data_IF_156169666606
#
_entry.id   IF_156169666606
#
_cell.length_a   1.000
_cell.length_b   1.000
_cell.length_c   1.000
_cell.angle_alpha   90.00
_cell.angle_beta   90.00
_cell.angle_gamma   90.00
#
_symmetry.space_group_name_H-M   'P 1'
#
loop_
_entity.id
_entity.type
_entity.pdbx_description
1 polymer ?
#
# COMPACT_ATOMS: atom_id res chain seq x y z
N UNK A 1 19.65 7.19 -0.68
CA UNK A 1 19.18 7.46 -2.43
C UNK A 1 18.37 8.31 -2.64
N UNK A 2 17.20 8.87 -1.94
CA UNK A 2 17.29 10.09 -2.27
C UNK A 2 17.47 10.84 -1.60
N UNK A 3 18.28 12.48 -1.70
CA UNK A 3 17.56 13.16 -2.79
C UNK A 3 18.24 13.12 -4.35
N UNK A 4 19.41 12.34 -4.15
CA UNK A 4 20.57 12.31 -5.53
C UNK A 4 19.83 11.34 -6.07
N UNK A 5 19.26 10.26 -5.96
CA UNK A 5 19.05 9.11 -7.38
C UNK A 5 16.93 9.03 -6.64
N UNK A 6 16.15 9.65 -7.50
CA UNK A 6 15.14 9.87 -7.38
C UNK A 6 14.30 8.69 -8.27
N UNK A 7 13.60 7.71 -7.56
CA UNK A 7 12.27 6.80 -8.48
C UNK A 7 11.21 7.66 -8.98
N UNK A 8 10.96 7.15 -9.71
CA UNK A 8 9.57 7.54 -10.47
C UNK A 8 8.02 7.57 -9.69
N UNK A 9 8.07 6.51 -8.55
CA UNK A 9 6.88 6.95 -7.67
C UNK A 9 6.56 7.79 -6.61
N UNK A 10 8.67 8.20 -6.02
CA UNK A 10 8.00 8.95 -4.86
C UNK A 10 8.19 10.66 -5.50
N UNK A 11 8.12 11.25 -4.66
CA UNK A 11 7.18 12.72 -5.09
C UNK A 11 8.49 14.15 -3.97
N UNK A 12 8.51 13.64 -2.82
CA UNK A 12 9.14 14.21 -1.67
C UNK A 12 10.71 13.07 -1.32
N UNK A 13 10.99 13.59 -0.38
CA UNK A 13 12.80 13.54 0.40
C UNK A 13 12.27 12.84 1.64
N UNK A 14 10.95 12.74 1.92
CA UNK A 14 10.82 11.88 3.16
C UNK A 14 11.03 10.70 3.40
N UNK A 15 10.71 10.09 4.45
CA UNK A 15 10.87 8.89 4.78
C UNK A 15 9.14 8.91 4.92
N UNK A 16 9.14 6.93 4.68
CA UNK A 16 8.11 6.43 4.61
C UNK A 16 6.89 7.12 3.75
N UNK A 17 6.94 7.76 2.77
CA UNK A 17 6.21 8.26 1.76
C UNK A 17 5.08 6.74 1.23
N UNK A 18 3.64 7.46 1.04
CA UNK A 18 3.10 6.39 0.50
C UNK A 18 2.85 6.96 -1.03
N UNK A 19 3.52 5.97 -1.61
CA UNK A 19 3.79 5.75 -3.27
C UNK A 19 2.60 5.42 -3.72
N UNK A 20 1.56 4.32 -3.40
CA UNK A 20 0.14 4.23 -4.07
C UNK A 20 -0.99 4.57 -3.64
N UNK A 21 -1.31 4.23 -2.26
CA UNK A 21 -2.53 4.88 -1.59
C UNK A 21 -1.93 5.24 -0.04
N UNK A 22 -3.28 5.89 0.55
CA UNK A 22 -3.13 6.92 1.66
C UNK A 22 -3.84 6.03 2.72
N UNK A 23 -4.19 4.50 2.49
CA UNK A 23 -4.96 3.97 3.35
C UNK A 23 -3.92 3.04 4.03
N UNK A 24 -3.83 2.50 5.43
CA UNK A 24 -3.35 1.08 5.93
C UNK A 24 -4.58 0.19 5.72
N UNK A 25 -5.75 -0.16 5.43
CA UNK A 25 -6.79 -0.48 5.44
C UNK A 25 -7.83 -0.14 6.44
N UNK A 26 -8.61 -1.59 6.66
CA UNK A 26 -9.52 -1.90 7.87
C UNK A 26 -8.61 -1.32 9.45
N UNK A 27 -9.01 -0.63 9.99
CA UNK A 27 -8.90 -0.53 11.31
C UNK A 27 -9.65 -0.95 12.61
N UNK A 28 -10.24 -2.03 12.97
CA UNK A 28 -11.35 -2.56 13.22
C UNK A 28 -10.65 -4.18 13.57
N UNK A 29 -10.10 -3.74 14.82
CA UNK A 29 -9.20 -5.01 15.34
C UNK A 29 -10.28 -5.88 15.99
N UNK A 30 -11.83 -5.89 15.87
CA UNK A 30 -12.47 -7.13 16.61
C UNK A 30 -12.62 -8.26 15.47
N UNK A 31 -13.00 -7.77 14.22
CA UNK A 31 -13.57 -8.32 12.83
C UNK A 31 -12.50 -7.99 11.74
N UNK A 32 -11.37 -7.76 11.10
CA UNK A 32 -10.78 -7.49 10.41
C UNK A 32 -8.74 -8.13 11.12
N UNK A 33 -7.99 -8.55 10.35
CA UNK A 33 -7.04 -8.97 10.58
C UNK A 33 -6.10 -8.35 10.44
N UNK A 34 -6.03 -7.11 9.65
CA UNK A 34 -5.29 -6.15 9.50
C UNK A 34 -5.74 -4.59 10.58
N UNK A 35 -6.88 -5.19 11.01
CA UNK A 35 -7.33 -3.76 12.01
C UNK A 35 -6.44 -4.84 13.65
N UNK A 36 -6.56 -5.78 13.60
CA UNK A 36 -5.58 -6.74 14.69
C UNK A 36 -4.09 -6.42 14.75
N UNK A 37 -3.52 -6.32 13.17
CA UNK A 37 -2.45 -5.72 13.30
C UNK A 37 -1.73 -4.62 13.86
N UNK A 38 -3.07 -3.67 13.58
CA UNK A 38 -2.91 -2.81 13.93
C UNK A 38 -3.03 -2.14 15.69
N UNK A 39 -3.62 -2.65 16.20
CA UNK A 39 -3.45 -2.94 17.44
C UNK A 39 -2.09 -3.87 17.87
N UNK A 40 -1.61 -4.74 17.41
CA UNK A 40 -0.70 -5.43 18.01
C UNK A 40 0.54 -4.53 17.73
N UNK A 41 0.60 -3.53 16.67
CA UNK A 41 2.00 -2.54 16.09
C UNK A 41 1.43 -1.04 17.15
N UNK A 42 0.31 -0.91 17.50
CA UNK A 42 0.29 -0.09 18.42
C UNK A 42 0.53 -0.31 20.16
N UNK A 43 0.12 -1.22 20.34
CA UNK A 43 1.00 -1.95 22.07
C UNK A 43 2.41 -2.09 21.88
N UNK A 44 3.08 -2.40 20.31
CA UNK A 44 4.44 -2.34 20.56
C UNK A 44 5.40 -1.28 20.41
N UNK A 45 4.34 -0.38 20.17
CA UNK A 45 4.93 1.21 20.09
C UNK A 45 5.61 1.61 18.70
N UNK A 46 4.79 1.60 17.66
CA UNK A 46 5.17 1.76 16.46
C UNK A 46 4.95 2.66 15.69
N UNK A 47 6.04 3.69 15.50
CA UNK A 47 6.11 5.16 15.20
C UNK A 47 5.10 5.08 13.81
N UNK A 48 4.92 4.13 13.01
CA UNK A 48 4.50 4.35 11.80
C UNK A 48 2.63 4.55 12.45
N UNK A 49 2.27 3.49 13.41
CA UNK A 49 0.96 3.62 14.06
C UNK A 49 0.79 4.84 14.70
N UNK A 50 1.70 5.47 15.25
CA UNK A 50 1.91 6.92 16.27
C UNK A 50 1.61 8.27 15.43
N UNK A 51 2.02 7.89 14.27
CA UNK A 51 2.52 8.88 13.10
C UNK A 51 0.91 8.59 12.11
N UNK A 52 0.86 7.81 12.07
CA UNK A 52 -1.03 6.94 10.93
C UNK A 52 -1.69 8.16 11.61
N UNK A 53 -2.35 7.25 13.63
CA UNK A 53 -3.07 7.72 14.29
C UNK A 53 -3.23 9.57 14.38
N UNK A 54 -1.87 9.94 14.61
CA UNK A 54 -2.22 11.27 14.34
C UNK A 54 -2.63 12.43 13.50
N UNK A 55 -2.44 11.77 12.28
CA UNK A 55 -2.57 12.16 10.62
C UNK A 55 -3.78 11.67 10.00
N UNK A 56 -4.73 11.09 10.90
CA UNK A 56 -5.96 10.02 10.63
C UNK A 56 -6.73 10.96 9.64
N UNK A 57 -7.42 10.51 8.67
CA UNK A 57 -8.25 11.21 7.55
C UNK A 57 -9.63 10.48 8.22
N UNK A 58 -11.28 10.76 7.96
CA UNK A 58 -12.16 10.48 8.28
C UNK A 58 -11.98 8.84 6.64
N UNK A 59 -12.10 7.72 7.17
CA UNK A 59 -12.43 6.94 5.72
C UNK A 59 -13.29 5.29 6.34
N UNK A 60 -14.33 5.44 6.73
CA UNK A 60 -15.10 4.57 7.48
C UNK A 60 -14.71 3.74 8.39
N UNK A 61 -14.51 2.65 8.19
CA UNK A 61 -13.70 1.42 9.29
C UNK A 61 -12.38 1.31 8.68
N UNK A 62 -11.92 2.29 7.88
CA UNK A 62 -10.30 2.17 7.29
C UNK A 62 -9.55 3.33 8.26
N UNK A 63 -7.83 3.13 8.47
CA UNK A 63 -7.39 4.10 8.51
C UNK A 63 -6.49 4.91 7.59
N UNK A 64 -7.04 6.12 6.84
CA UNK A 64 -6.50 6.39 5.95
C UNK A 64 -5.71 7.93 6.59
N UNK A 65 -4.73 8.41 5.67
CA UNK A 65 -3.78 9.14 6.66
C UNK A 65 -3.66 10.46 5.26
N UNK A 66 -3.41 11.70 5.96
CA UNK A 66 -2.54 12.87 5.19
C UNK A 66 -1.22 12.55 5.10
N UNK A 67 -0.96 12.25 3.65
CA UNK A 67 0.50 11.41 3.23
C UNK A 67 1.43 12.29 3.42
N UNK A 68 1.20 13.40 2.82
CA UNK A 68 2.53 14.50 3.42
C UNK A 68 2.68 14.58 4.98
N UNK A 69 1.55 15.21 5.42
CA UNK A 69 1.98 15.31 7.25
C UNK A 69 2.30 14.11 7.67
N UNK A 70 2.19 12.96 7.23
CA UNK A 70 2.31 11.43 7.82
C UNK A 70 3.48 11.21 7.82
N UNK A 71 4.20 11.36 5.98
CA UNK A 71 5.74 11.36 5.96
C UNK A 71 6.69 12.12 6.64
N UNK A 72 6.75 13.74 6.63
CA UNK A 72 7.46 14.52 7.35
C UNK A 72 7.36 14.36 9.16
N UNK A 73 5.97 13.98 9.40
CA UNK A 73 6.17 13.53 10.81
C UNK A 73 6.80 12.54 11.17
N UNK A 74 7.11 11.30 10.36
CA UNK A 74 7.74 10.21 10.64
C UNK A 74 9.50 10.80 10.31
N UNK A 75 10.09 11.37 9.56
CA UNK A 75 10.66 11.98 8.60
C UNK A 75 11.65 13.02 10.06
N UNK A 76 10.56 13.55 10.66
CA UNK A 76 11.05 14.75 11.66
C UNK A 76 11.29 13.45 13.40
N UNK A 77 10.71 12.74 13.49
CA UNK A 77 10.39 11.50 14.56
C UNK A 77 12.03 10.85 14.57
N UNK A 78 12.42 10.40 13.54
CA UNK A 78 13.39 9.81 12.94
C UNK A 78 14.82 10.68 13.43
N UNK A 79 14.50 11.62 12.19
CA UNK A 79 15.97 12.90 12.64
C UNK A 79 16.02 13.22 13.98
N UNK A 80 15.67 13.86 14.51
CA UNK A 80 15.61 13.92 15.83
C UNK A 80 15.80 13.38 16.60
N UNK A 81 16.23 11.80 16.37
CA UNK A 81 16.31 11.05 17.29
C UNK A 81 18.07 10.64 17.58
N UNK A 82 18.50 11.05 19.14
CA UNK A 82 19.87 11.46 19.11
C UNK A 82 20.67 9.81 18.97
N UNK A 83 20.07 8.85 18.82
CA UNK A 83 20.97 7.66 18.55
C UNK A 83 20.90 6.94 16.98
N UNK A 84 20.28 8.05 16.17
CA UNK A 84 19.98 7.75 14.38
C UNK A 84 20.79 8.98 13.77
N UNK A 85 21.50 8.05 12.98
CA UNK A 85 21.91 8.90 11.48
C UNK A 85 21.64 8.73 10.59
N UNK A 86 21.64 9.58 9.89
CA UNK A 86 20.43 9.18 8.63
C UNK A 86 21.90 9.32 7.40
N UNK A 87 22.41 8.03 6.52
CA UNK A 87 23.27 8.28 5.36
C UNK A 87 21.96 8.38 3.93
N UNK A 88 22.56 9.02 2.84
CA UNK A 88 21.50 9.52 2.24
C UNK A 88 22.51 8.51 0.76
N UNK A 89 23.75 8.18 1.04
CA UNK A 89 24.06 7.44 -0.01
C UNK A 89 22.96 6.28 -0.64
N UNK A 90 23.94 6.37 -1.92
CA UNK A 90 23.53 4.91 -2.47
C UNK A 90 24.03 3.87 -1.98
N UNK A 91 23.56 2.47 -1.44
CA UNK A 91 23.96 0.91 -1.32
C UNK A 91 23.93 0.57 -2.64
N UNK A 92 25.18 0.10 -2.90
CA UNK A 92 25.33 -1.23 -4.00
C UNK A 92 26.07 -2.32 -3.64
N UNK A 93 26.12 -2.79 -2.61
CA UNK A 93 26.63 -3.73 -2.96
C UNK A 93 25.69 -4.50 -0.80
N UNK A 94 25.89 -5.57 -1.32
CA UNK A 94 25.60 -6.14 0.24
C UNK A 94 26.38 -5.49 1.30
N UNK A 95 26.00 -5.14 2.46
CA UNK A 95 26.61 -4.22 3.26
C UNK A 95 27.83 -5.48 3.89
N UNK A 96 29.27 -5.15 3.86
CA UNK A 96 30.20 -6.07 4.84
C UNK A 96 30.13 -6.59 6.24
N UNK A 97 30.63 -7.30 6.44
CA UNK A 97 29.83 -8.17 7.55
C UNK A 97 30.88 -7.70 8.95
N UNK A 98 31.81 -6.25 8.70
CA UNK A 98 31.97 -5.51 9.92
C UNK A 98 30.98 -4.64 10.20
N UNK A 99 29.73 -4.01 9.14
CA UNK A 99 28.89 -3.31 10.15
C UNK A 99 28.07 -4.02 11.48
N UNK A 100 28.16 -5.20 11.23
CA UNK A 100 27.15 -5.79 12.48
C UNK A 100 26.05 -6.05 11.82
N UNK A 101 24.76 -6.08 12.82
CA UNK A 101 23.20 -6.31 12.44
C UNK A 101 22.88 -5.47 11.57
N UNK A 102 22.94 -5.84 10.68
CA UNK A 102 22.11 -5.29 9.51
C UNK A 102 20.92 -5.62 8.64
N UNK A 103 19.77 -4.42 8.69
CA UNK A 103 18.41 -4.94 7.93
C UNK A 103 18.33 -4.45 6.37
N UNK A 104 18.17 -5.04 5.32
CA UNK A 104 18.01 -4.64 4.25
C UNK A 104 16.17 -4.65 4.04
N UNK A 105 15.27 -3.28 4.00
CA UNK A 105 14.46 -3.09 4.04
C UNK A 105 13.47 -1.81 3.09
N UNK A 106 14.70 -2.21 1.49
CA UNK A 106 14.69 -1.41 0.50
C UNK A 106 13.23 -1.14 -0.42
N UNK A 107 12.22 -2.01 0.42
CA UNK A 107 10.74 -2.07 -0.30
C UNK A 107 10.91 -2.48 -1.96
N UNK A 108 10.70 -2.71 -2.59
CA UNK A 108 9.76 -2.82 -4.19
C UNK A 108 11.04 -2.17 -5.09
N UNK A 109 11.30 -1.24 -4.54
CA UNK A 109 12.15 -0.13 -5.78
C UNK A 109 13.43 -0.52 -5.23
N UNK A 110 14.25 -1.38 -4.60
CA UNK A 110 15.63 -1.55 -4.87
C UNK A 110 16.22 -1.10 -5.69
N UNK A 111 17.46 -0.40 -5.54
CA UNK A 111 18.49 0.09 -6.29
C UNK A 111 18.66 -1.35 -7.51
N UNK A 112 19.05 -1.14 -8.72
CA UNK A 112 19.69 -2.02 -9.76
C UNK A 112 20.88 -2.76 -8.90
N UNK A 113 21.91 -1.73 -8.56
CA UNK A 113 22.92 -2.23 -8.29
C UNK A 113 23.00 -3.17 -7.11
N UNK A 114 22.19 -2.71 -6.39
CA UNK A 114 21.76 -3.79 -4.83
C UNK A 114 21.20 -5.00 -5.06
N UNK A 115 20.05 -4.95 -6.12
CA UNK A 115 18.94 -5.72 -6.30
C UNK A 115 20.17 -6.96 -6.83
N UNK A 116 21.27 -6.43 -8.04
CA UNK A 116 21.56 -7.86 -8.71
C UNK A 116 23.00 -7.97 -8.05
N UNK A 117 23.43 -7.43 -6.59
CA UNK A 117 24.59 -8.02 -5.54
C UNK A 117 23.47 -9.21 -4.75
N UNK A 118 21.95 -8.84 -4.57
CA UNK A 118 21.26 -9.91 -3.69
C UNK A 118 21.74 -10.86 -4.80
N UNK A 119 21.60 -10.81 -5.51
CA UNK A 119 20.70 -12.28 -6.47
C UNK A 119 22.23 -12.70 -6.73
N UNK A 120 23.14 -12.15 -7.13
CA UNK A 120 24.46 -12.84 -7.16
C UNK A 120 24.51 -14.09 -5.86
N UNK A 121 24.60 -13.16 -4.90
CA UNK A 121 25.41 -13.79 -3.33
C UNK A 121 24.00 -14.64 -3.29
N UNK A 122 22.56 -14.78 -3.38
CA UNK A 122 21.70 -15.82 -3.19
C UNK A 122 21.49 -16.61 -3.88
N UNK A 123 22.67 -16.92 -4.90
CA UNK A 123 22.04 -17.94 -6.29
C UNK A 123 20.49 -18.31 -6.54
N UNK A 124 20.06 -16.85 -6.68
CA UNK A 124 18.81 -16.87 -7.31
C UNK A 124 17.98 -16.16 -8.35
N UNK A 125 17.12 -16.67 -9.44
CA UNK A 125 16.64 -15.62 -10.15
C UNK A 125 15.74 -14.51 -9.75
N UNK A 126 15.85 -13.61 -10.13
CA UNK A 126 14.83 -12.19 -9.83
C UNK A 126 13.49 -12.11 -9.73
N UNK A 127 12.95 -12.63 -8.87
CA UNK A 127 11.13 -12.71 -8.63
C UNK A 127 10.85 -11.53 -8.79
N UNK A 128 9.93 -10.83 -9.60
CA UNK A 128 9.70 -10.07 -10.16
C UNK A 128 7.95 -9.74 -10.08
N UNK A 129 7.17 -8.84 -9.51
CA UNK A 129 5.67 -8.56 -9.68
C UNK A 129 5.20 -7.12 -10.37
N UNK A 130 4.52 -7.02 -10.77
CA UNK A 130 4.10 -5.91 -11.24
C UNK A 130 2.88 -4.92 -9.88
N UNK A 131 3.14 -3.55 -10.09
CA UNK A 131 2.47 -3.22 -9.25
C UNK A 131 2.01 -1.81 -9.86
N UNK A 132 0.55 -1.37 -9.89
CA UNK A 132 -0.04 -0.09 -10.13
C UNK A 132 -0.64 0.58 -8.97
N UNK A 133 -0.32 2.19 -9.71
CA UNK A 133 -0.47 3.47 -8.83
C UNK A 133 -1.94 3.78 -9.48
N UNK A 134 -2.91 4.41 -8.60
CA UNK A 134 -4.41 5.04 -9.16
C UNK A 134 -3.72 6.46 -9.38
N UNK A 135 -4.83 7.47 -9.69
CA UNK A 135 -4.94 8.50 -10.34
C UNK A 135 -5.11 9.40 -8.40
N UNK A 136 -5.24 10.14 -8.77
CA UNK A 136 -5.57 11.96 -8.08
C UNK A 136 -5.69 12.93 -8.79
N UNK A 137 -7.01 13.64 -8.17
CA UNK A 137 -7.42 14.35 -8.60
C UNK A 137 -7.42 15.61 -8.07
N UNK A 138 -7.63 16.95 -8.30
CA UNK A 138 -7.80 18.07 -7.70
C UNK A 138 -9.71 18.47 -7.25
N UNK A 139 -10.04 17.98 -6.12
CA UNK A 139 -11.28 18.46 -5.79
C UNK A 139 -12.46 19.57 -6.19
N UNK A 140 -11.50 20.79 -6.50
CA UNK A 140 -12.51 22.06 -7.55
C UNK A 140 -12.69 21.58 -8.65
N UNK A 141 -12.16 20.39 -9.14
CA UNK A 141 -12.39 20.36 -10.74
C UNK A 141 -13.26 18.84 -10.89
N UNK A 142 -14.20 18.33 -9.61
CA UNK A 142 -15.03 17.74 -9.81
C UNK A 142 -16.68 18.15 -9.65
N UNK A 143 -17.28 17.74 -10.58
CA UNK A 143 -18.66 18.48 -10.64
C UNK A 143 -19.70 17.95 -9.49
N UNK A 144 -19.90 18.55 -8.46
CA UNK A 144 -20.46 18.20 -7.06
C UNK A 144 -22.25 18.06 -7.77
N UNK A 145 -22.75 18.38 -8.72
CA UNK A 145 -24.19 18.50 -9.11
C UNK A 145 -24.50 17.04 -9.90
N UNK A 146 -23.50 16.30 -9.68
CA UNK A 146 -23.32 14.69 -10.72
C UNK A 146 -22.42 13.86 -9.18
N UNK A 147 -21.98 13.96 -8.18
CA UNK A 147 -21.50 13.75 -7.86
C UNK A 147 -21.67 13.60 -6.00
N UNK A 148 -21.70 13.14 -4.81
CA UNK A 148 -22.25 12.78 -3.43
C UNK A 148 -20.78 12.92 -2.65
N UNK A 149 -21.13 13.24 -1.39
CA UNK A 149 -20.65 12.52 -0.56
C UNK A 149 -21.21 11.39 0.65
N UNK A 150 -20.71 10.50 0.62
CA UNK A 150 -21.90 9.20 1.14
C UNK A 150 -20.35 8.16 1.38
N UNK A 151 -20.49 7.36 2.77
CA UNK A 151 -19.78 6.12 3.02
C UNK A 151 -20.89 4.92 2.60
N UNK A 152 -20.28 3.45 2.61
CA UNK A 152 -20.92 2.53 2.30
C UNK A 152 -21.75 2.19 3.54
N UNK A 153 -23.21 2.33 3.33
CA UNK A 153 -24.47 1.87 4.59
C UNK A 153 -24.20 3.06 5.44
N UNK A 154 -23.71 4.22 4.97
CA UNK A 154 -23.87 5.34 6.05
C UNK A 154 -22.57 5.05 7.43
N UNK A 155 -21.62 3.90 7.35
CA UNK A 155 -20.79 3.12 8.16
C UNK A 155 -19.83 4.52 8.53
N UNK A 156 -20.17 4.74 10.01
CA UNK A 156 -19.18 5.72 10.75
C UNK A 156 -20.18 6.10 11.86
N UNK A 157 -19.66 6.60 12.91
CA UNK A 157 -20.20 7.18 14.15
C UNK A 157 -20.24 8.77 14.00
N UNK A 158 -19.84 9.30 13.57
CA UNK A 158 -19.59 10.76 13.09
C UNK A 158 -19.87 11.01 11.68
N UNK A 159 -20.71 12.16 11.19
CA UNK A 159 -21.07 12.63 10.29
C UNK A 159 -20.04 12.50 8.94
N UNK A 160 -18.30 13.62 9.69
CA UNK A 160 -17.38 13.32 8.49
C UNK A 160 -16.73 11.92 7.97
N UNK A 161 -17.16 10.74 8.68
CA UNK A 161 -17.09 9.44 8.28
C UNK A 161 -18.05 9.05 7.86
N UNK A 162 -19.19 8.94 7.89
CA UNK A 162 -20.91 8.54 7.02
C UNK A 162 -20.29 9.50 5.71
N UNK A 163 -19.34 10.81 5.49
CA UNK A 163 -19.71 11.38 4.10
C UNK A 163 -18.19 11.66 3.72
N UNK A 164 -17.37 10.13 4.06
CA UNK A 164 -15.71 10.31 3.94
C UNK A 164 -15.29 10.20 2.47
N UNK A 165 -16.53 9.35 1.40
CA UNK A 165 -16.10 9.19 0.39
C UNK A 165 -17.38 9.92 -1.07
N UNK A 166 -16.36 10.61 -1.66
CA UNK A 166 -17.16 11.07 -2.87
C UNK A 166 -17.44 10.34 -3.87
N UNK A 167 -18.72 10.00 -4.15
CA UNK A 167 -19.47 8.86 -5.15
C UNK A 167 -19.79 9.70 -6.39
N UNK A 168 -19.83 8.75 -7.86
CA UNK A 168 -19.64 9.21 -9.11
C UNK A 168 -20.38 8.38 -9.52
N UNK A 169 -21.59 8.39 -10.23
CA UNK A 169 -22.84 7.06 -10.63
C UNK A 169 -22.57 6.98 -11.92
N UNK A 170 -22.97 6.07 -12.37
CA UNK A 170 -23.13 5.44 -13.71
C UNK A 170 -24.27 4.65 -13.72
N UNK A 171 -25.25 5.08 -14.60
CA UNK A 171 -25.84 4.42 -15.77
C UNK A 171 -25.45 3.48 -16.46
N UNK A 172 -26.49 2.26 -17.16
CA UNK A 172 -26.06 1.25 -17.71
C UNK A 172 -25.36 1.17 -19.06
N UNK A 173 -25.81 2.58 -19.41
CA UNK A 173 -24.73 2.97 -21.07
C UNK A 173 -23.79 3.39 -21.07
N UNK A 174 -23.27 4.47 -20.61
CA UNK A 174 -22.51 4.87 -19.75
C UNK A 174 -21.08 4.16 -18.81
N UNK A 175 -21.71 3.21 -18.21
CA UNK A 175 -21.05 2.22 -17.70
C UNK A 175 -20.61 1.01 -19.09
N UNK A 176 -20.85 0.81 -19.48
CA UNK A 176 -21.00 -0.25 -21.03
C UNK A 176 -19.53 0.31 -21.85
N UNK A 177 -20.13 1.95 -22.20
CA UNK A 177 -19.07 2.56 -23.26
C UNK A 177 -17.98 3.15 -21.93
N UNK A 178 -17.96 2.98 -21.10
CA UNK A 178 -16.68 3.27 -20.09
C UNK A 178 -15.62 2.18 -20.13
N UNK A 179 -16.34 1.28 -19.87
CA UNK A 179 -15.62 -0.60 -20.36
C UNK A 179 -14.82 -0.55 -21.17
N UNK A 180 -15.72 -0.40 -22.52
CA UNK A 180 -15.12 -0.60 -23.96
C UNK A 180 -14.29 0.32 -23.87
N UNK A 181 -14.18 1.68 -23.55
CA UNK A 181 -13.19 2.96 -23.68
C UNK A 181 -11.86 2.08 -22.91
N UNK A 182 -11.71 1.77 -21.67
CA UNK A 182 -11.06 1.49 -21.30
C UNK A 182 -10.50 -0.07 -21.04
N UNK A 183 -10.73 -1.21 -22.45
CA UNK A 183 -10.28 -2.02 -23.28
C UNK A 183 -9.51 -1.60 -23.69
N UNK A 184 -10.10 -0.53 -25.17
CA UNK A 184 -9.62 -0.37 -26.22
C UNK A 184 -8.06 0.88 -25.73
N UNK A 185 -8.49 1.09 -24.71
CA UNK A 185 -6.86 2.27 -24.47
C UNK A 185 -5.69 1.74 -24.89
N UNK A 186 -4.85 2.86 -24.93
CA UNK A 186 -3.30 2.16 -24.97
C UNK A 186 -2.72 2.00 -23.93
N UNK A 187 -1.89 0.94 -23.52
CA UNK A 187 -1.57 0.61 -22.95
C UNK A 187 0.09 0.69 -22.60
N UNK A 188 0.62 0.47 -21.24
CA UNK A 188 1.89 0.48 -20.93
C UNK A 188 2.32 -1.10 -21.76
N UNK A 189 3.50 -0.89 -22.78
CA UNK A 189 4.05 -2.01 -23.64
C UNK A 189 5.02 -2.66 -22.54
N UNK A 190 5.11 -4.09 -22.05
CA UNK A 190 6.24 -4.59 -21.47
C UNK A 190 7.05 -5.00 -22.39
N UNK A 191 8.19 -5.10 -21.82
CA UNK A 191 9.29 -6.15 -22.71
C UNK A 191 8.82 -7.05 -22.56
N UNK A 192 9.36 -8.09 -23.27
CA UNK A 192 9.40 -9.66 -23.60
C UNK A 192 10.13 -10.52 -22.46
N UNK A 193 10.83 -10.24 -21.90
CA UNK A 193 10.64 -10.76 -20.64
C UNK A 193 10.68 -10.37 -19.30
N UNK A 194 9.45 -9.46 -19.31
CA UNK A 194 8.53 -8.98 -18.49
C UNK A 194 7.04 -9.55 -18.85
N UNK A 195 6.86 -10.30 -19.57
CA UNK A 195 5.25 -10.17 -20.38
C UNK A 195 5.14 -11.31 -19.17
N UNK A 196 5.71 -12.34 -18.84
CA UNK A 196 5.03 -13.24 -17.74
C UNK A 196 5.68 -12.84 -16.14
N UNK A 197 5.59 -11.64 -15.96
CA UNK A 197 5.23 -11.12 -14.80
C UNK A 197 4.22 -10.52 -14.06
N UNK A 198 3.98 -11.47 -12.89
CA UNK A 198 2.86 -11.66 -12.63
C UNK A 198 2.61 -9.73 -11.83
N UNK A 199 1.00 -9.50 -12.18
CA UNK A 199 0.34 -8.63 -11.35
C UNK A 199 0.60 -8.95 -9.43
N UNK A 200 0.61 -7.90 -8.62
CA UNK A 200 0.06 -8.33 -7.56
C UNK A 200 -1.14 -7.66 -7.18
N UNK A 201 -1.77 -9.07 -6.54
CA UNK A 201 -3.01 -8.77 -6.23
C UNK A 201 -4.21 -7.58 -5.83
N UNK A 202 -3.63 -7.05 -5.02
CA UNK A 202 -3.62 -6.08 -4.04
C UNK A 202 -3.79 -5.11 -5.04
N UNK A 203 -2.76 -4.50 -6.21
CA UNK A 203 -2.72 -3.70 -6.80
C UNK A 203 -3.07 -3.73 -8.63
N UNK A 204 -3.99 -4.86 -8.80
CA UNK A 204 -4.69 -5.39 -10.00
C UNK A 204 -4.84 -3.83 -10.84
N UNK A 205 -3.96 -3.85 -12.09
CA UNK A 205 -4.52 -2.96 -12.84
C UNK A 205 -5.99 -3.21 -13.20
N UNK A 206 -7.14 -1.85 -13.19
CA UNK A 206 -8.53 -1.83 -13.91
C UNK A 206 -8.45 -2.61 -14.72
N UNK A 207 -7.62 -2.33 -15.62
CA UNK A 207 -7.61 -2.93 -17.09
C UNK A 207 -7.63 -4.36 -17.16
N UNK A 208 -7.31 -4.88 -15.99
CA UNK A 208 -6.93 -6.63 -16.06
C UNK A 208 -7.79 -6.68 -15.37
N UNK A 209 -8.65 -6.23 -14.07
CA UNK A 209 -9.73 -6.67 -13.57
C UNK A 209 -11.24 -6.47 -15.13
N UNK A 210 -10.57 -5.65 -15.60
CA UNK A 210 -12.23 -5.40 -16.70
C UNK A 210 -12.15 -6.82 -17.82
N UNK A 211 -10.67 -6.61 -18.03
CA UNK A 211 -10.45 -8.26 -19.29
C UNK A 211 -11.01 -9.51 -18.36
N UNK A 212 -11.11 -9.64 -17.04
CA UNK A 212 -11.79 -10.73 -16.49
C UNK A 212 -13.60 -10.93 -17.02
N UNK A 213 -14.08 -9.81 -17.25
CA UNK A 213 -15.27 -9.64 -18.05
C UNK A 213 -16.13 -8.51 -17.53
N UNK A 214 -16.99 -7.77 -18.24
CA UNK A 214 -17.36 -6.51 -18.73
C UNK A 214 -18.21 -6.12 -17.18
N UNK A 215 -18.94 -7.31 -16.78
CA UNK A 215 -19.38 -6.62 -14.81
C UNK A 215 -18.80 -6.93 -13.82
N UNK A 216 -17.32 -7.52 -14.28
CA UNK A 216 -16.15 -7.53 -12.69
C UNK A 216 -16.10 -6.33 -12.22
N UNK A 217 -15.98 -5.27 -12.66
CA UNK A 217 -15.54 -4.05 -11.89
C UNK A 217 -17.01 -3.39 -10.96
N UNK A 218 -17.96 -4.24 -11.22
CA UNK A 218 -19.47 -3.92 -10.88
C UNK A 218 -19.83 -4.59 -9.51
N UNK A 219 -18.87 -5.58 -9.48
CA UNK A 219 -18.71 -6.55 -7.96
C UNK A 219 -17.38 -6.45 -7.59
N UNK A 220 -16.60 -5.21 -7.91
CA UNK A 220 -15.28 -4.90 -7.52
C UNK A 220 -15.47 -3.62 -7.03
N UNK A 221 -14.09 -2.73 -7.42
CA UNK A 221 -14.02 -1.14 -7.44
C UNK A 221 -15.39 -0.63 -7.45
N UNK A 222 -15.78 -0.83 -8.38
CA UNK A 222 -17.15 -0.22 -9.19
C UNK A 222 -18.81 -0.15 -8.44
N UNK A 223 -18.53 -1.33 -7.43
CA UNK A 223 -19.82 -1.45 -7.02
C UNK A 223 -21.19 -0.52 -6.55
N UNK A 224 -22.18 -0.62 -6.72
CA UNK A 224 -23.09 -0.05 -6.22
C UNK A 224 -23.65 0.32 -4.98
N UNK A 225 -23.74 -0.60 -4.58
CA UNK A 225 -24.48 -1.40 -3.26
C UNK A 225 -24.66 -0.31 -2.22
N UNK A 226 -25.49 -0.46 -1.46
CA UNK A 226 -25.14 0.45 0.03
C UNK A 226 -24.75 1.96 -0.27
N UNK A 227 -24.96 2.62 -1.47
CA UNK A 227 -25.40 4.02 -1.88
C UNK A 227 -26.23 4.75 -1.59
N UNK A 228 -26.74 5.40 -2.07
CA UNK A 228 -27.64 6.21 -2.56
C UNK A 228 -27.66 7.44 -3.09
N UNK A 229 -28.11 7.81 -4.23
CA UNK A 229 -27.55 9.62 -5.06
C UNK A 229 -28.63 10.25 -4.42
N UNK A 230 -28.36 11.54 -3.91
CA UNK A 230 -29.40 12.45 -3.74
C UNK A 230 -29.72 13.04 -4.43
N UNK A 231 -29.02 13.18 -5.30
CA UNK A 231 -29.73 13.64 -6.34
C UNK A 231 -30.67 13.06 -7.26
N UNK A 232 -30.95 11.86 -7.35
CA UNK A 232 -32.04 10.88 -7.66
C UNK A 232 -32.23 9.62 -7.02
N UNK A 233 -32.69 9.93 -5.63
CA UNK A 233 -32.67 8.70 -4.76
C UNK A 233 -33.46 7.29 -5.29
N UNK A 234 -34.28 7.87 -6.10
CA UNK A 234 -35.27 6.79 -6.69
C UNK A 234 -34.54 5.78 -7.77
N UNK A 235 -33.20 6.51 -8.68
CA UNK A 235 -32.89 5.89 -9.54
C UNK A 235 -31.61 4.85 -8.77
N UNK A 236 -31.53 3.41 -8.53
CA UNK A 236 -30.16 2.45 -8.58
C UNK A 236 -29.44 3.24 -9.47
N UNK A 237 -28.32 3.55 -9.00
CA UNK A 237 -26.67 3.65 -9.73
C UNK A 237 -26.77 1.85 -10.72
N UNK A 238 -26.15 2.17 -11.51
CA UNK A 238 -25.63 0.92 -12.36
C UNK A 238 -24.35 0.56 -11.83
N UNK A 239 -23.52 1.44 -11.49
CA UNK A 239 -21.91 1.62 -11.05
C UNK A 239 -21.89 2.92 -10.53
N UNK A 240 -20.94 2.74 -9.53
CA UNK A 240 -20.40 4.18 -8.72
C UNK A 240 -18.83 3.63 -8.66
N UNK A 241 -18.09 4.49 -9.21
CA UNK A 241 -17.04 5.30 -8.62
C UNK A 241 -17.00 6.11 -7.60
N UNK A 242 -16.12 5.41 -6.38
CA UNK A 242 -15.47 5.88 -5.30
C UNK A 242 -14.35 6.65 -5.02
N UNK A 243 -14.41 7.93 -4.71
CA UNK A 243 -13.07 9.01 -4.45
C UNK A 243 -12.84 8.95 -2.80
N UNK A 244 -11.43 8.83 -2.43
CA UNK A 244 -11.85 8.98 -1.28
C UNK A 244 -10.16 10.41 -1.22
N UNK A 245 -10.77 11.29 0.04
CA UNK A 245 -9.78 12.25 0.41
C UNK A 245 -8.01 11.56 0.60
N UNK A 246 -7.09 12.55 0.01
CA UNK A 246 -5.81 12.45 0.01
C UNK A 246 -5.27 13.23 1.22
N UNK A 247 -5.65 14.12 1.64
CA UNK A 247 -5.53 15.13 2.03
C UNK A 247 -6.11 15.87 3.76
N UNK A 248 -5.45 16.26 4.86
CA UNK A 248 -6.05 16.52 5.53
C UNK A 248 -7.33 17.96 5.03
N UNK A 249 -6.87 19.20 4.04
CA UNK A 249 -7.32 20.05 3.47
C UNK A 249 -8.76 19.49 2.85
N UNK A 250 -8.68 18.31 2.07
CA UNK A 250 -10.16 17.75 1.75
C UNK A 250 -9.44 18.83 -0.22
N UNK A 251 -8.60 18.85 -0.83
CA UNK A 251 -8.32 19.50 -1.88
C UNK A 251 -7.80 18.29 -2.78
N UNK A 252 -7.43 17.33 -2.61
CA UNK A 252 -7.10 15.81 -3.28
C UNK A 252 -7.78 14.61 -2.85
N UNK A 253 -8.46 14.28 -4.05
CA UNK A 253 -9.42 12.79 -3.84
C UNK A 253 -8.60 11.82 -5.04
N UNK A 254 -8.31 10.50 -4.34
CA UNK A 254 -7.67 9.39 -5.04
C UNK A 254 -8.67 8.45 -5.64
N UNK A 255 -8.84 7.98 -6.98
CA UNK A 255 -10.05 7.39 -7.23
C UNK A 255 -9.62 6.06 -6.80
N UNK A 256 -10.39 5.72 -6.09
CA UNK A 256 -10.15 4.30 -5.39
C UNK A 256 -10.08 2.78 -6.20
N UNK A 257 -9.55 2.23 -6.37
CA UNK A 257 -9.22 0.55 -7.11
C UNK A 257 -9.05 0.85 -9.07
N UNK A 258 -8.64 2.18 -8.86
CA UNK A 258 -8.31 2.34 -10.43
C UNK A 258 -6.95 2.32 -10.31
N UNK A 259 -5.91 1.73 -9.77
CA UNK A 259 -4.44 1.58 -10.37
C UNK A 259 -4.50 1.40 -11.75
N UNK A 260 -3.81 1.62 -12.52
CA UNK A 260 -3.75 1.88 -14.01
C UNK A 260 -2.08 1.48 -14.72
N UNK A 261 -2.66 0.69 -15.70
CA UNK A 261 -1.55 0.44 -16.71
C UNK A 261 -1.55 1.70 -18.42
N UNK A 262 -3.00 2.45 -18.25
CA UNK A 262 -2.98 2.82 -19.21
C UNK A 262 -1.85 4.18 -19.57
N UNK A 263 -1.68 4.54 -21.04
CA UNK A 263 -0.97 5.23 -20.94
C UNK A 263 -1.35 7.03 -20.33
N UNK A 264 -0.74 8.09 -19.90
CA UNK A 264 -0.90 9.24 -19.70
C UNK A 264 -2.04 9.77 -20.57
N UNK A 265 -2.19 10.34 -21.95
CA UNK A 265 -3.18 10.18 -22.61
C UNK A 265 -4.25 10.16 -22.72
N UNK A 266 -3.86 8.28 -22.49
CA UNK A 266 -5.67 7.86 -22.61
C UNK A 266 -6.30 7.72 -21.46
N UNK A 267 -5.83 8.43 -19.86
CA UNK A 267 -5.99 7.77 -19.16
C UNK A 267 -7.08 8.93 -18.59
N UNK A 268 -6.54 10.21 -18.87
CA UNK A 268 -7.43 11.19 -18.97
C UNK A 268 -8.43 11.59 -19.76
N UNK A 269 -8.49 10.54 -21.08
CA UNK A 269 -9.73 10.26 -21.80
C UNK A 269 -10.53 9.34 -21.69
N UNK A 270 -10.44 8.09 -20.45
CA UNK A 270 -10.89 7.17 -19.99
C UNK A 270 -11.78 7.86 -19.04
N UNK A 271 -10.77 8.74 -17.69
CA UNK A 271 -11.60 8.79 -16.73
C UNK A 271 -12.49 10.18 -16.42
N UNK A 272 -12.27 11.21 -17.55
CA UNK A 272 -12.99 12.17 -18.32
C UNK A 272 -14.51 10.93 -18.30
N UNK A 273 -14.83 9.82 -18.79
CA UNK A 273 -15.94 9.68 -19.38
C UNK A 273 -16.82 9.30 -17.66
N UNK A 274 -16.45 9.08 -16.70
CA UNK A 274 -16.71 9.26 -14.92
C UNK A 274 -18.03 10.26 -15.00
N UNK A 275 -19.00 10.51 -14.62
CA UNK A 275 -20.24 11.79 -14.82
C UNK A 275 -19.45 12.07 -13.37
N UNK A 276 -19.22 13.54 -13.29
CA UNK A 276 -18.75 14.18 -12.42
C UNK A 276 -16.99 14.76 -12.64
N UNK A 277 -16.46 13.82 -13.39
CA UNK A 277 -15.36 13.50 -14.08
C UNK A 277 -14.87 14.66 -15.15
N UNK A 278 -15.76 14.78 -16.24
CA UNK A 278 -15.54 15.08 -17.33
C UNK A 278 -14.44 16.41 -17.35
N UNK A 279 -13.87 17.26 -16.60
CA UNK A 279 -13.75 18.33 -16.28
C UNK A 279 -12.76 18.13 -15.41
N UNK A 280 -12.07 16.87 -14.73
CA UNK A 280 -11.17 16.37 -14.28
C UNK A 280 -9.89 17.25 -14.07
N UNK A 281 -9.04 17.34 -12.83
CA UNK A 281 -7.55 17.90 -13.19
C UNK A 281 -6.60 16.82 -12.43
N UNK A 282 -6.13 16.52 -12.99
CA UNK A 282 -5.07 15.12 -12.38
C UNK A 282 -4.10 16.03 -12.04
N UNK A 283 -3.54 15.51 -9.97
CA UNK A 283 -2.39 15.99 -9.13
C UNK A 283 -1.34 15.36 -9.84
N UNK A 284 -2.23 14.05 -10.15
CA UNK A 284 -1.47 12.93 -10.30
C UNK A 284 -1.91 11.59 -10.97
N UNK A 285 -1.12 11.27 -12.31
CA UNK A 285 -2.12 10.01 -12.86
C UNK A 285 -1.23 8.74 -12.51
N UNK A 286 -1.84 7.84 -12.85
CA UNK A 286 -1.27 6.22 -12.42
C UNK A 286 -0.60 6.17 -13.52
N UNK A 287 0.39 5.16 -12.43
CA UNK A 287 0.99 4.61 -13.37
C UNK A 287 1.75 3.09 -13.22
N UNK A 288 2.27 1.92 -13.82
CA UNK A 288 2.60 1.11 -13.48
C UNK A 288 4.30 0.79 -13.30
N UNK A 289 4.93 0.17 -12.40
CA UNK A 289 6.07 -0.42 -12.11
C UNK A 289 6.80 -1.95 -11.79
N UNK A 290 7.91 -2.18 -12.01
CA UNK A 290 8.21 -3.49 -11.55
C UNK A 290 8.76 -3.45 -10.06
N UNK A 291 8.08 -4.46 -9.14
CA UNK A 291 8.72 -4.23 -8.13
C UNK A 291 10.07 -5.67 -8.11
N UNK A 292 10.80 -5.62 -7.33
CA UNK A 292 11.65 -6.58 -6.74
C UNK A 292 11.67 -7.46 -5.79
N UNK A 293 11.35 -8.62 -5.34
CA UNK A 293 11.69 -9.00 -4.07
C UNK A 293 12.13 -10.63 -3.69
N UNK A 294 12.64 -11.20 -2.80
CA UNK A 294 13.59 -12.47 -2.98
C UNK A 294 12.40 -13.39 -2.55
N UNK A 295 13.06 -14.42 -2.41
CA UNK A 295 12.13 -15.97 -2.30
C UNK A 295 12.46 -16.21 -0.78
N UNK A 296 11.80 -15.50 0.66
CA UNK A 296 12.04 -15.43 1.68
C UNK A 296 12.24 -16.90 2.32
N UNK A 297 10.83 -17.69 1.91
CA UNK A 297 10.81 -18.80 2.27
C UNK A 297 11.99 -20.44 2.38
N UNK A 298 12.87 -19.55 1.15
CA UNK A 298 13.96 -20.19 0.70
C UNK A 298 15.33 -19.81 1.58
N UNK A 299 15.57 -18.84 1.08
CA UNK A 299 16.39 -17.62 1.78
C UNK A 299 16.83 -17.05 3.11
N UNK A 300 15.46 -17.28 3.73
CA UNK A 300 16.07 -16.60 5.17
C UNK A 300 15.21 -17.83 6.61
N UNK A 301 15.84 -17.59 7.26
CA UNK A 301 15.62 -18.22 8.43
C UNK A 301 14.08 -17.43 9.26
N UNK A 302 13.72 -18.37 9.82
CA UNK A 302 12.55 -17.89 11.45
C UNK A 302 12.26 -16.68 12.11
N UNK A 303 13.84 -15.97 11.93
CA UNK A 303 14.35 -14.35 12.45
C UNK A 303 14.66 -13.83 11.14
N UNK A 304 14.39 -13.84 9.66
CA UNK A 304 14.64 -13.31 9.07
C UNK A 304 15.65 -12.94 8.42
N UNK A 305 16.76 -14.04 8.75
CA UNK A 305 17.91 -13.95 8.49
C UNK A 305 18.49 -14.84 7.13
N UNK A 306 19.61 -13.32 6.51
CA UNK A 306 20.18 -14.51 5.17
C UNK A 306 20.96 -16.06 6.22
N UNK A 307 20.06 -17.13 5.17
CA UNK A 307 20.79 -18.58 5.57
C UNK A 307 22.18 -18.50 5.59
N UNK A 308 22.47 -17.70 4.61
CA UNK A 308 24.61 -17.74 4.02
C UNK A 308 24.74 -16.66 4.73
N UNK A 309 24.23 -15.58 5.26
CA UNK A 309 25.11 -14.22 6.02
C UNK A 309 24.06 -13.87 7.32
N UNK A 310 23.45 -14.52 8.06
CA UNK A 310 23.20 -14.28 9.65
C UNK A 310 23.20 -13.17 10.22
N UNK A 311 24.45 -12.23 9.72
CA UNK A 311 24.26 -11.30 9.99
C UNK A 311 23.45 -9.97 9.28
N UNK A 312 22.99 -10.31 8.59
CA UNK A 312 22.11 -9.61 7.45
C UNK A 312 20.51 -10.51 7.77
N UNK A 313 19.36 -9.58 7.59
CA UNK A 313 18.05 -9.87 7.87
C UNK A 313 17.40 -8.49 6.67
N UNK A 314 16.12 -9.18 6.11
CA UNK A 314 15.65 -8.77 5.11
C UNK A 314 13.89 -8.38 6.16
N UNK A 315 13.80 -7.23 5.39
CA UNK A 315 12.14 -6.75 6.30
C UNK A 315 11.16 -5.92 4.89
N UNK A 316 9.90 -6.24 5.31
CA UNK A 316 8.85 -5.56 4.26
C UNK A 316 9.45 -5.79 2.69
N UNK A 317 8.42 -5.17 2.22
CA UNK A 317 7.72 -5.59 0.81
C UNK A 317 9.18 -6.31 -0.40
N UNK A 318 10.40 -6.33 -0.13
CA UNK A 318 11.82 -6.60 -0.63
C UNK A 318 11.67 -8.14 -0.06
N UNK A 319 10.90 -8.56 0.69
CA UNK A 319 10.40 -10.36 1.37
C UNK A 319 9.56 -10.90 0.49
N UNK A 320 8.65 -10.54 -0.14
CA UNK A 320 7.46 -10.72 -1.05
C UNK A 320 6.27 -10.06 0.38
N UNK A 321 6.41 -10.13 0.87
CA UNK A 321 5.16 -9.66 1.86
C UNK A 321 4.69 -8.39 1.52
N UNK A 322 2.97 -8.28 1.19
CA UNK A 322 2.39 -7.18 0.63
C UNK A 322 1.26 -6.27 1.47
N UNK A 323 1.37 -4.72 1.25
CA UNK A 323 0.99 -4.05 2.20
C UNK A 323 1.79 -2.96 2.82
N UNK A 324 1.46 -2.27 3.06
CA UNK A 324 2.27 -0.54 3.75
C UNK A 324 2.04 -1.28 5.52
N UNK A 325 1.39 -2.06 6.14
CA UNK A 325 1.16 -2.04 7.28
C UNK A 325 1.56 -3.57 7.60
N UNK A 326 1.79 -4.15 6.96
CA UNK A 326 2.85 -5.82 6.83
C UNK A 326 4.00 -4.99 6.88
N UNK A 327 4.16 -4.61 5.88
CA UNK A 327 5.78 -4.59 5.58
C UNK A 327 6.41 -3.29 7.04
N UNK A 328 5.86 -2.67 7.70
CA UNK A 328 5.97 -1.67 8.31
C UNK A 328 6.13 -2.77 9.73
N UNK A 329 5.22 -3.12 9.85
CA UNK A 329 4.60 -4.66 11.03
C UNK A 329 6.64 -5.92 10.82
N UNK A 330 6.67 -6.13 9.82
CA UNK A 330 8.07 -6.57 9.54
C UNK A 330 9.16 -6.15 10.16
N UNK A 331 9.13 -4.71 9.88
CA UNK A 331 10.62 -3.82 9.95
C UNK A 331 10.22 -3.62 11.30
N UNK A 332 9.47 -3.33 11.91
CA UNK A 332 9.47 -3.27 13.53
C UNK A 332 9.92 -4.83 14.22
N UNK A 333 9.43 -6.03 13.75
CA UNK A 333 9.83 -7.05 14.22
C UNK A 333 11.44 -7.58 13.74
N UNK A 334 11.69 -6.81 13.07
CA UNK A 334 13.06 -7.04 12.27
C UNK A 334 14.23 -6.60 13.41
N UNK A 335 13.54 -5.43 13.43
CA UNK A 335 14.34 -4.34 14.34
C UNK A 335 14.48 -4.70 16.01
N UNK A 336 13.50 -5.38 16.90
CA UNK A 336 13.62 -5.75 17.57
C UNK A 336 14.20 -7.22 17.73
N UNK A 337 14.39 -7.85 17.17
CA UNK A 337 15.44 -9.63 16.97
C UNK A 337 16.95 -9.01 16.15
N UNK A 338 16.88 -8.28 16.24
CA UNK A 338 18.41 -7.34 15.56
C UNK A 338 18.69 -7.47 17.37
N UNK A 339 17.61 -6.32 17.86
CA UNK A 339 18.37 -5.65 19.44
C UNK A 339 18.51 -6.47 20.30
N UNK A 340 17.79 -7.72 19.98
CA UNK A 340 17.58 -8.99 21.43
C UNK A 340 18.95 -9.75 21.17
N UNK A 341 19.46 -9.97 19.62
CA UNK A 341 20.14 -10.59 19.27
C UNK A 341 21.48 -10.19 19.86
N UNK A 342 22.08 -8.94 19.19
CA UNK A 342 23.19 -7.95 19.84
C UNK A 342 22.96 -8.02 21.15
N UNK A 343 22.09 -7.66 22.39
CA UNK A 343 22.14 -8.73 23.55
C UNK A 343 22.27 -9.44 24.33
N UNK A 344 22.38 -10.79 23.34
CA UNK A 344 22.66 -11.40 23.88
C UNK A 344 21.23 -12.21 24.57
N UNK A 345 19.97 -11.87 24.04
CA UNK A 345 19.03 -12.21 24.36
C UNK A 345 18.34 -13.21 23.24
N UNK A 346 17.57 -14.56 23.67
CA UNK A 346 17.33 -15.42 23.16
C UNK A 346 15.48 -15.14 22.61
N UNK A 347 15.13 -14.25 21.52
CA UNK A 347 13.75 -14.64 21.31
C UNK A 347 13.19 -15.81 20.82
N UNK A 348 12.35 -16.57 22.21
CA UNK A 348 12.11 -17.83 21.18
C UNK A 348 10.89 -17.46 20.52
N UNK A 349 10.64 -18.29 19.58
CA UNK A 349 9.50 -18.60 18.12
C UNK A 349 8.34 -17.72 18.35
N UNK A 350 8.42 -16.53 17.42
CA UNK A 350 6.86 -15.88 17.55
C UNK A 350 6.14 -16.66 17.28
N UNK A 351 5.26 -17.20 17.56
CA UNK A 351 4.00 -17.85 17.65
C UNK A 351 2.53 -16.83 17.40
N UNK A 352 1.66 -17.21 17.19
CA UNK A 352 0.68 -16.67 17.03
C UNK A 352 -0.39 -17.05 18.50
N UNK A 353 -0.37 -15.67 19.37
CA UNK A 353 -0.55 -16.03 20.94
C UNK A 353 -2.67 -15.66 20.48
N UNK A 354 -3.46 -15.96 20.62
CA UNK A 354 -5.38 -15.28 20.90
C UNK A 354 -4.75 -14.18 21.22
N UNK A 355 -6.14 -12.87 21.02
CA UNK A 355 -5.55 -11.48 21.93
C UNK A 355 -5.98 -11.69 22.92
N UNK A 356 -6.61 -12.52 23.77
CA UNK A 356 -6.92 -12.22 25.25
C UNK A 356 -5.12 -12.94 25.98
N UNK A 357 -4.67 -14.16 25.18
CA UNK A 357 -3.23 -14.51 25.72
C UNK A 357 -2.32 -13.15 25.05
N UNK A 358 -2.30 -12.58 24.53
CA UNK A 358 -1.72 -11.44 24.38
C UNK A 358 -1.91 -10.16 25.56
N UNK A 359 -3.34 -10.48 25.45
CA UNK A 359 -3.46 -9.10 26.91
C UNK A 359 -2.81 -9.25 28.17
N UNK A 360 -2.82 -10.74 28.61
CA UNK A 360 -1.99 -11.39 30.06
C UNK A 360 -0.49 -11.20 29.73
N UNK A 361 -0.28 -11.12 28.61
CA UNK A 361 1.61 -10.75 28.45
C UNK A 361 1.74 -9.55 28.48
N UNK A 362 1.13 -8.80 27.93
CA UNK A 362 1.31 -7.05 28.06
C UNK A 362 1.36 -6.36 29.26
N UNK A 363 0.69 -7.02 30.53
CA UNK A 363 0.81 -6.94 31.49
C UNK A 363 2.24 -7.51 32.26
N UNK A 364 2.87 -8.21 31.34
CA UNK A 364 4.78 -8.68 32.05
C UNK A 364 5.26 -7.73 30.32
N UNK A 365 5.76 -6.77 30.76
CA UNK A 365 6.66 -6.16 29.70
C UNK A 365 7.42 -6.79 28.52
N UNK A 366 7.19 -6.53 27.11
CA UNK A 366 7.10 -7.50 25.73
C UNK A 366 7.28 -8.51 25.37
N UNK A 367 6.19 -8.69 24.41
CA UNK A 367 6.04 -9.42 23.69
C UNK A 367 4.90 -9.26 22.29
N UNK A 368 5.99 -8.98 20.99
CA UNK A 368 5.00 -8.94 19.98
C UNK A 368 5.11 -10.02 19.35
N UNK A 369 3.82 -10.29 18.46
CA UNK A 369 3.55 -11.51 18.24
C UNK A 369 2.97 -10.71 16.60
N UNK A 370 3.47 -11.66 16.07
CA UNK A 370 3.08 -11.32 14.35
C UNK A 370 2.70 -12.20 13.71
N UNK A 371 1.24 -12.12 13.07
CA UNK A 371 0.63 -13.20 12.13
C UNK A 371 1.13 -13.06 10.60
N UNK A 372 2.07 -12.87 9.95
CA UNK A 372 2.32 -13.04 8.59
C UNK A 372 1.65 -14.35 8.37
N UNK A 373 0.86 -14.67 7.61
CA UNK A 373 -0.25 -15.65 6.95
C UNK A 373 0.88 -15.71 5.67
N UNK A 374 2.09 -15.99 5.51
CA UNK A 374 2.41 -16.66 3.43
C UNK A 374 1.33 -17.89 3.40
N UNK A 375 0.50 -17.26 2.27
CA UNK A 375 -0.54 -17.77 1.34
C UNK A 375 0.23 -19.10 0.71
N UNK A 376 0.54 -20.08 1.40
CA UNK A 376 1.02 -21.01 0.94
C UNK A 376 0.71 -21.19 -1.12
N UNK A 377 -0.12 -20.54 -1.60
CA UNK A 377 -0.33 -20.13 -2.90
C UNK A 377 0.81 -19.35 -4.07
N UNK A 378 1.41 -18.60 -3.47
CA UNK A 378 1.95 -17.76 -4.12
C UNK A 378 2.87 -18.36 -4.88
N UNK A 379 3.25 -19.62 -5.00
CA UNK A 379 4.35 -19.92 -5.37
C UNK A 379 3.71 -21.52 -6.50
N UNK A 380 3.01 -21.25 -6.94
CA UNK A 380 2.00 -22.11 -8.01
C UNK A 380 2.70 -21.45 -9.36
N UNK A 381 3.96 -21.43 -9.84
CA UNK A 381 4.60 -21.78 -11.21
C UNK A 381 4.23 -23.16 -11.94
#
# INVERSE_FOLDING_TARGET
>A
MRPSVETFAHQTHDLAELVCSNSFRSDDDESNAVGLLHWEMRSANSIIMEMGDKHALPAGSALAVDREAFSASVTKKITNHPLVTIDRSEIHNLPPENWGHTIIATGPLTSKSLANDILENTDQKSLAFFDAIAPIVFADSIDMSKAWMQSRYDKGETDEERTAYLNCPMDKETYDNFIDALLDSEKTEFKDWEKDTPYFDGCLPIEVMAERGKETLRWGPMKPVGLTNPHQPTIKAHAVVQLRRDNALGTLFNIVGFQTKMKYSEQTRVLSMIPGLENAKFARLGGIHRNTFINSPLLLDDQMRLKTRPNIRFAGQITGVEGYVESAAMGLLAGRLAVAESSGKNIKRVGSLAREELQELLGCKIHLFLFVKFKKNCFKI
#
